data_IF_297286845422
#
_entry.id   IF_297286845422
#
_cell.length_a   1.000
_cell.length_b   1.000
_cell.length_c   1.000
_cell.angle_alpha   90.00
_cell.angle_beta   90.00
_cell.angle_gamma   90.00
#
_symmetry.space_group_name_H-M   'P 1'
#
loop_
_entity.id
_entity.type
_entity.pdbx_description
1 polymer ?
#
# COMPACT_ATOMS: atom_id res chain seq x y z
N UNK A 1 7.73 8.42 -15.39
CA UNK A 1 7.24 8.49 -13.98
C UNK A 1 7.55 7.43 -12.82
N UNK A 2 7.54 7.73 -11.91
CA UNK A 2 7.61 8.04 -10.56
C UNK A 2 8.03 9.08 -9.18
N UNK A 3 8.28 9.23 -8.37
CA UNK A 3 8.87 10.23 -7.39
C UNK A 3 10.40 10.09 -7.39
N UNK A 4 10.91 9.51 -7.86
CA UNK A 4 12.51 9.36 -7.50
C UNK A 4 12.99 8.84 -6.23
N UNK A 5 13.66 9.18 -5.95
CA UNK A 5 14.53 8.96 -4.37
C UNK A 5 13.26 9.54 -3.31
N UNK A 6 12.68 8.70 -2.92
CA UNK A 6 11.65 9.17 -1.90
C UNK A 6 12.37 9.38 -0.42
N UNK A 7 13.74 8.93 -0.55
CA UNK A 7 14.40 9.57 0.90
C UNK A 7 15.14 10.94 0.73
N UNK A 8 14.91 11.34 -0.48
CA UNK A 8 15.65 12.49 -1.00
C UNK A 8 14.48 13.48 -0.50
N UNK A 9 15.27 14.90 -0.12
CA UNK A 9 14.30 16.24 -0.42
C UNK A 9 13.55 16.41 -1.77
N UNK A 10 14.26 15.95 -2.56
CA UNK A 10 13.92 16.46 -4.04
C UNK A 10 12.70 15.27 -4.41
N UNK A 11 12.93 14.36 -4.26
CA UNK A 11 11.69 12.75 -4.56
C UNK A 11 10.05 12.80 -3.21
N UNK A 12 10.50 13.79 -1.87
CA UNK A 12 9.37 14.23 -1.05
C UNK A 12 8.81 15.27 -1.64
N UNK A 13 9.43 16.09 -2.35
CA UNK A 13 8.61 17.59 -2.97
C UNK A 13 7.95 17.15 -4.37
N UNK A 14 8.78 16.06 -4.55
CA UNK A 14 7.16 15.47 -6.09
C UNK A 14 6.11 15.03 -5.51
N UNK A 15 6.65 13.92 -4.23
CA UNK A 15 5.74 12.98 -3.55
C UNK A 15 4.33 14.46 -3.22
N UNK A 16 5.09 15.30 -2.71
CA UNK A 16 4.22 16.59 -1.79
C UNK A 16 3.58 17.13 -3.06
N UNK A 17 4.20 17.57 -4.13
CA UNK A 17 3.18 18.17 -5.17
C UNK A 17 2.18 17.32 -5.96
N UNK A 18 2.45 16.21 -5.75
CA UNK A 18 1.45 15.37 -6.52
C UNK A 18 -0.07 15.07 -6.12
N UNK A 19 0.51 15.28 -4.32
CA UNK A 19 -0.54 14.70 -2.73
C UNK A 19 -1.34 16.35 -3.04
N UNK A 20 -0.91 17.01 -3.87
CA UNK A 20 -1.26 18.31 -3.49
C UNK A 20 -2.85 18.39 -4.22
N UNK A 21 -3.79 17.84 -5.09
CA UNK A 21 -4.43 17.17 -5.38
C UNK A 21 -5.09 16.03 -5.26
N UNK A 22 -4.75 15.17 -4.60
CA UNK A 22 -5.21 13.46 -4.00
C UNK A 22 -5.23 13.51 -2.37
N UNK A 23 -5.19 12.24 -2.66
CA UNK A 23 -5.81 11.85 -0.98
C UNK A 23 -4.82 10.45 -0.79
N UNK A 24 -4.80 9.88 -2.15
CA UNK A 24 -4.46 8.57 -1.88
C UNK A 24 -3.04 8.69 -3.27
N UNK A 25 -2.22 7.40 -3.22
CA UNK A 25 -1.76 7.05 -4.78
C UNK A 25 -2.08 7.26 -5.80
N UNK A 26 -3.17 6.14 -5.63
CA UNK A 26 -4.07 5.73 -6.99
C UNK A 26 -5.48 5.97 -6.46
N UNK A 27 -6.61 7.06 -7.28
CA UNK A 27 -7.80 6.37 -7.00
C UNK A 27 -7.89 7.76 -5.36
N UNK A 28 -9.52 7.01 -5.07
CA UNK A 28 -9.97 7.90 -4.07
C UNK A 28 -10.49 6.61 -2.86
N UNK A 29 -9.55 6.08 -2.86
CA UNK A 29 -9.44 4.83 -1.83
C UNK A 29 -7.92 4.27 -0.96
N UNK A 30 -7.58 3.84 -0.07
CA UNK A 30 -6.34 3.09 0.12
C UNK A 30 -6.48 1.91 -0.28
N UNK A 31 -4.88 1.79 -0.86
CA UNK A 31 -4.88 0.56 -1.73
C UNK A 31 -3.28 0.36 -1.73
N UNK A 32 -2.83 -0.94 -2.41
CA UNK A 32 -1.28 -1.35 -2.12
C UNK A 32 -0.19 -0.13 -2.90
N UNK A 33 -0.78 0.58 -3.73
CA UNK A 33 -0.17 1.89 -3.85
C UNK A 33 0.46 2.60 -2.98
N UNK A 34 -0.65 3.14 -2.08
CA UNK A 34 -0.06 3.60 -0.83
C UNK A 34 0.65 2.78 0.36
N UNK A 35 0.71 1.72 0.34
CA UNK A 35 1.68 0.74 1.32
C UNK A 35 2.95 0.78 0.03
N UNK A 36 3.12 0.65 -1.03
CA UNK A 36 4.19 0.82 -1.75
C UNK A 36 5.15 2.40 -1.55
N UNK A 37 4.71 3.03 -1.31
CA UNK A 37 5.30 4.63 -1.28
C UNK A 37 5.03 4.55 0.05
N UNK A 38 4.90 4.47 1.03
CA UNK A 38 4.83 4.58 2.27
C UNK A 38 5.91 3.83 2.94
N UNK A 39 6.07 2.47 2.81
CA UNK A 39 7.22 1.93 3.12
C UNK A 39 8.26 2.28 2.68
N UNK A 40 8.82 2.98 1.33
CA UNK A 40 9.66 3.52 0.56
C UNK A 40 10.33 4.80 1.19
N UNK A 41 9.01 5.75 1.95
CA UNK A 41 9.42 7.07 2.78
C UNK A 41 10.17 6.52 4.23
N UNK A 42 9.43 5.52 4.23
CA UNK A 42 9.80 5.27 5.90
C UNK A 42 10.17 5.75 6.98
N UNK A 43 10.27 7.11 6.77
CA UNK A 43 9.84 8.05 8.26
C UNK A 43 8.88 9.18 7.51
N UNK A 44 8.28 9.68 8.78
CA UNK A 44 7.94 11.27 8.62
C UNK A 44 8.23 12.35 7.48
N UNK A 45 7.73 12.27 6.82
CA UNK A 45 8.30 13.84 6.02
C UNK A 45 7.93 14.72 6.98
N UNK A 46 8.94 16.31 6.69
CA UNK A 46 9.16 17.14 7.38
C UNK A 46 7.39 17.95 7.25
N UNK A 47 7.15 18.90 8.01
CA UNK A 47 5.75 19.73 8.12
C UNK A 47 6.12 20.82 7.26
N UNK A 48 6.56 20.90 6.46
CA UNK A 48 6.57 22.35 5.44
C UNK A 48 6.04 20.96 3.91
N UNK A 49 6.13 19.89 3.85
CA UNK A 49 5.63 18.85 2.98
C UNK A 49 4.43 18.50 3.75
N UNK A 50 3.17 19.39 3.79
CA UNK A 50 2.04 19.36 4.27
C UNK A 50 1.39 18.64 3.80
N UNK A 51 0.99 18.15 2.35
CA UNK A 51 0.59 17.20 1.74
C UNK A 51 1.08 15.41 1.61
N UNK A 52 2.42 15.93 1.44
CA UNK A 52 2.93 14.24 2.01
C UNK A 52 2.64 13.68 3.47
N UNK A 53 2.97 14.67 4.27
CA UNK A 53 2.86 14.55 5.58
C UNK A 53 1.81 14.01 6.40
N UNK A 54 0.14 14.74 5.99
CA UNK A 54 -1.22 14.41 5.87
C UNK A 54 -1.28 13.24 5.24
N UNK A 55 -0.55 12.53 4.08
CA UNK A 55 -1.11 11.57 3.67
C UNK A 55 -0.15 10.68 4.07
N UNK A 56 1.18 10.81 4.68
CA UNK A 56 2.00 9.85 5.40
C UNK A 56 0.90 9.31 6.48
N UNK A 57 0.13 10.33 7.39
CA UNK A 57 -0.04 10.45 8.70
C UNK A 57 -1.69 9.20 8.33
N UNK A 58 -2.37 9.39 7.43
CA UNK A 58 -3.56 8.70 7.30
C UNK A 58 -2.85 7.31 6.89
N UNK A 59 -1.57 7.14 5.66
CA UNK A 59 -1.70 5.83 5.47
C UNK A 59 -1.08 5.00 6.82
N UNK A 60 -0.02 5.58 7.93
CA UNK A 60 0.23 5.15 9.27
C UNK A 60 -0.97 4.70 10.41
N UNK A 61 -2.36 5.08 9.72
CA UNK A 61 -3.11 4.83 10.91
C UNK A 61 -3.91 3.82 9.78
N UNK A 62 -3.73 3.08 8.43
CA UNK A 62 -3.77 1.63 7.83
C UNK A 62 -2.73 0.62 8.40
N UNK A 63 -1.89 0.90 8.53
CA UNK A 63 -0.54 -0.18 9.22
C UNK A 63 -0.85 -0.99 9.32
N UNK A 64 -1.43 -1.30 10.30
CA UNK A 64 -2.64 -2.59 10.30
C UNK A 64 -2.49 -3.34 10.13
N UNK A 65 -3.65 -2.85 9.07
CA UNK A 65 -4.40 -3.81 8.28
C UNK A 65 -3.84 -3.52 6.57
N UNK A 66 -2.64 -3.22 6.48
CA UNK A 66 -1.74 -2.94 5.19
C UNK A 66 -1.95 -4.25 4.29
N UNK A 67 -2.13 -5.40 5.03
CA UNK A 67 -2.27 -6.75 3.63
C UNK A 67 -3.59 -6.59 3.33
N UNK A 68 -4.48 -6.30 3.94
CA UNK A 68 -5.56 -6.05 3.78
C UNK A 68 -6.45 -5.59 2.77
N UNK A 69 -5.80 -4.36 2.30
CA UNK A 69 -5.87 -3.12 1.36
C UNK A 69 -5.71 -3.63 0.08
N UNK A 70 -6.71 -2.90 -1.01
CA UNK A 70 -6.90 -3.92 -2.19
C UNK A 70 -5.55 -2.92 -3.04
N UNK A 71 -5.68 -3.74 -4.29
CA UNK A 71 -4.95 -3.87 -5.40
C UNK A 71 -3.48 -4.41 -5.46
N UNK A 72 -2.20 -4.23 -5.73
CA UNK A 72 -1.15 -5.30 -5.98
C UNK A 72 0.24 -4.50 -5.91
N UNK A 73 0.99 -4.58 -4.99
CA UNK A 73 2.72 -3.62 -5.69
C UNK A 73 3.26 -3.53 -6.72
N UNK A 74 3.33 -2.51 -7.18
CA UNK A 74 3.78 -2.46 -8.54
C UNK A 74 5.08 -1.67 -8.14
N UNK A 75 6.37 -1.64 -9.05
CA UNK A 75 7.28 -0.88 -8.85
C UNK A 75 7.14 0.73 -8.82
N UNK A 76 8.33 0.82 -8.04
CA UNK A 76 7.79 2.79 -7.19
C UNK A 76 7.66 3.29 -8.68
N UNK A 77 8.53 3.49 -10.01
CA UNK A 77 8.62 3.97 -10.89
C UNK A 77 6.99 4.10 -11.81
N UNK A 78 6.24 3.26 -11.28
CA UNK A 78 4.72 3.37 -11.97
C UNK A 78 3.83 4.05 -11.21
N UNK A 79 4.28 4.35 -10.08
CA UNK A 79 3.70 5.58 -9.00
C UNK A 79 3.93 6.83 -9.49
N UNK A 80 2.83 7.48 -9.33
CA UNK A 80 3.56 8.96 -9.80
C UNK A 80 3.06 9.44 -10.92
N UNK A 81 3.88 11.04 -11.05
CA UNK A 81 3.51 12.02 -12.33
C UNK A 81 4.49 10.96 -13.68
N UNK A 82 3.80 11.35 -14.43
CA UNK A 82 4.36 10.57 -15.26
C UNK A 82 5.85 11.20 -16.40
N UNK A 83 6.23 12.32 -15.88
CA UNK A 83 6.98 13.55 -16.72
C UNK A 83 8.08 13.53 -15.77
N UNK A 84 8.30 12.85 -14.35
CA UNK A 84 9.49 12.46 -13.90
C UNK A 84 10.67 11.21 -14.00
N UNK A 85 11.86 11.45 -14.72
CA UNK A 85 12.43 9.49 -14.78
C UNK A 85 12.70 8.96 -13.22
N UNK A 86 12.34 7.85 -13.52
CA UNK A 86 13.31 7.09 -12.25
C UNK A 86 14.27 6.58 -12.06
N UNK A 87 14.95 7.02 -10.90
CA UNK A 87 16.16 6.76 -10.54
C UNK A 87 16.52 5.82 -9.36
N UNK A 88 15.18 4.74 -9.34
CA UNK A 88 15.67 3.80 -8.76
C UNK A 88 16.20 2.79 -9.19
N UNK A 89 17.40 2.55 -9.16
CA UNK A 89 18.50 1.67 -9.57
C UNK A 89 17.87 0.32 -9.37
N UNK A 90 18.17 -0.64 -10.14
CA UNK A 90 17.94 -1.97 -9.87
C UNK A 90 18.65 -2.74 -9.23
N UNK A 91 17.88 -3.47 -8.62
CA UNK A 91 18.30 -4.98 -7.74
C UNK A 91 17.44 -5.78 -7.24
N UNK A 92 17.10 -7.04 -7.63
CA UNK A 92 16.90 -8.63 -7.43
C UNK A 92 15.59 -8.85 -7.60
N UNK A 93 15.66 -9.85 -8.79
CA UNK A 93 14.82 -10.65 -9.51
C UNK A 93 14.00 -12.04 -8.41
N UNK A 94 12.88 -11.47 -9.06
CA UNK A 94 11.67 -13.57 -9.27
C UNK A 94 12.29 -13.97 -8.19
N UNK A 95 11.30 -15.01 -7.60
CA UNK A 95 10.85 -16.37 -7.11
C UNK A 95 9.59 -16.29 -7.00
N UNK A 96 9.16 -17.18 -8.06
CA UNK A 96 7.95 -18.06 -7.89
C UNK A 96 7.38 -18.44 -6.61
N UNK A 97 5.87 -18.77 -6.67
CA UNK A 97 5.20 -19.16 -6.12
C UNK A 97 4.18 -18.79 -6.45
N UNK A 98 2.71 -19.85 -7.42
CA UNK A 98 1.08 -19.55 -6.99
C UNK A 98 0.76 -21.22 -8.22
N UNK A 99 1.67 -22.15 -7.90
CA UNK A 99 0.82 -23.50 -8.20
C UNK A 99 -0.44 -23.80 -7.49
N UNK A 100 -2.09 -23.79 -8.26
CA UNK A 100 -3.52 -23.72 -7.59
C UNK A 100 -3.73 -22.99 -6.86
N UNK A 101 -4.44 -21.72 -7.31
CA UNK A 101 -5.25 -21.48 -6.76
C UNK A 101 -6.88 -22.35 -7.36
N UNK A 102 -7.32 -23.03 -6.43
CA UNK A 102 -8.46 -23.81 -6.84
C UNK A 102 -9.94 -22.79 -5.92
N UNK A 103 -9.67 -21.79 -7.04
CA UNK A 103 -11.08 -20.97 -6.31
C UNK A 103 -12.31 -21.35 -7.03
N UNK A 104 -12.81 -22.88 -7.16
CA UNK A 104 -13.73 -22.85 -8.08
C UNK A 104 -14.18 -24.77 -7.68
N UNK A 105 -14.07 -25.28 -6.19
CA UNK A 105 -13.99 -26.56 -6.16
C UNK A 105 -14.95 -26.87 -4.72
N UNK A 106 -16.03 -26.90 -4.68
CA UNK A 106 -16.89 -27.10 -3.82
C UNK A 106 -16.84 -27.57 -2.54
N UNK A 107 -17.43 -26.83 -1.35
CA UNK A 107 -18.58 -27.41 -0.86
C UNK A 107 -18.62 -28.64 -0.24
N UNK A 108 -18.25 -28.68 0.60
CA UNK A 108 -18.17 -30.27 1.44
C UNK A 108 -17.89 -29.96 3.21
N UNK A 109 -18.50 -30.09 3.83
CA UNK A 109 -18.96 -30.20 5.75
C UNK A 109 -18.03 -30.53 6.45
N UNK A 110 -17.25 -29.47 7.29
CA UNK A 110 -17.00 -29.89 8.85
C UNK A 110 -16.89 -28.74 9.95
N UNK A 111 -18.29 -28.78 10.63
CA UNK A 111 -18.70 -28.08 11.70
C UNK A 111 -17.80 -28.26 12.71
N UNK A 112 -16.86 -27.63 12.68
CA UNK A 112 -16.09 -27.45 14.13
C UNK A 112 -17.31 -26.87 15.49
N UNK A 113 -17.36 -27.89 16.01
CA UNK A 113 -18.21 -27.86 17.35
C UNK A 113 -17.75 -26.70 18.28
N UNK A 114 -16.56 -26.01 17.89
CA UNK A 114 -16.00 -25.35 19.10
C UNK A 114 -16.78 -23.48 18.83
N UNK A 115 -17.42 -23.23 17.96
CA UNK A 115 -17.65 -21.94 17.56
C UNK A 115 -19.10 -21.73 17.70
N UNK A 116 -19.93 -22.73 18.56
CA UNK A 116 -21.20 -22.38 19.07
C UNK A 116 -21.37 -21.97 20.45
N UNK A 117 -20.28 -22.12 21.18
CA UNK A 117 -20.63 -21.32 22.47
C UNK A 117 -20.17 -20.22 23.44
N UNK A 118 -19.25 -19.54 22.13
CA UNK A 118 -18.94 -18.18 22.32
C UNK A 118 -20.46 -16.95 22.34
N UNK A 119 -21.49 -17.55 21.37
CA UNK A 119 -23.09 -16.59 21.02
C UNK A 119 -23.32 -16.86 22.13
N UNK A 120 -23.59 -17.55 22.98
CA UNK A 120 -25.02 -18.22 23.90
C UNK A 120 -24.87 -17.43 25.39
N UNK A 121 -23.40 -16.28 25.82
CA UNK A 121 -23.36 -15.72 26.79
C UNK A 121 -23.51 -14.86 26.59
N UNK A 122 -24.20 -14.01 25.36
CA UNK A 122 -24.74 -13.09 25.45
C UNK A 122 -26.00 -12.90 25.56
N UNK A 123 -27.01 -13.33 25.52
CA UNK A 123 -28.34 -13.30 25.20
C UNK A 123 -29.06 -14.10 26.71
#
# INVERSE_FOLDING_TARGET
>A
MGFGDLKSPAGLQVLNDYLADKSYIEGYVPSQADVAVFEAVSSPPPADLCHALRWYNHIKSYEKEKASLPGVKKALGKYGPADVEDTTGSGATDSKDDDDIDLFGSDDEEESEEAKRLREERL
#
